data_IF_197212638899
#
_entry.id   IF_197212638899
#
_cell.length_a   1.000
_cell.length_b   1.000
_cell.length_c   1.000
_cell.angle_alpha   90.00
_cell.angle_beta   90.00
_cell.angle_gamma   90.00
#
_symmetry.space_group_name_H-M   'P 1'
#
loop_
_entity.id
_entity.type
_entity.pdbx_description
1 polymer ?
#
# COMPACT_ATOMS: atom_id res chain seq x y z
N UNK A 1 -51.94 -5.99 10.51
CA UNK A 1 -51.58 -6.28 8.69
C UNK A 1 -50.56 -7.31 8.35
N UNK A 2 -48.92 -6.95 9.29
CA UNK A 2 -47.89 -7.52 8.65
C UNK A 2 -48.13 -8.96 9.76
N UNK A 3 -48.25 -9.69 10.54
CA UNK A 3 -47.88 -10.79 11.71
C UNK A 3 -49.03 -11.66 10.68
N UNK A 4 -50.43 -11.83 9.96
CA UNK A 4 -51.32 -12.24 9.02
C UNK A 4 -50.54 -12.83 8.12
N UNK A 5 -49.26 -12.44 7.70
CA UNK A 5 -48.80 -12.43 6.22
C UNK A 5 -47.46 -13.34 6.26
N UNK A 6 -47.55 -14.53 7.32
CA UNK A 6 -45.59 -15.09 7.48
C UNK A 6 -44.78 -14.09 7.87
N UNK A 7 -44.52 -13.04 7.52
CA UNK A 7 -43.65 -12.15 7.64
C UNK A 7 -42.68 -12.54 9.02
N UNK A 8 -43.71 -12.55 10.10
CA UNK A 8 -42.80 -12.71 11.45
C UNK A 8 -41.78 -14.22 11.24
N UNK A 9 -42.03 -15.35 10.83
CA UNK A 9 -41.30 -16.14 10.96
C UNK A 9 -40.29 -16.31 9.92
N UNK A 10 -40.46 -15.55 8.84
CA UNK A 10 -38.91 -15.41 8.38
C UNK A 10 -38.15 -14.20 9.12
N UNK A 11 -38.78 -12.87 9.84
CA UNK A 11 -37.92 -12.49 10.51
C UNK A 11 -37.03 -13.37 11.45
N UNK A 12 -37.60 -14.23 12.27
CA UNK A 12 -37.04 -15.28 13.45
C UNK A 12 -36.13 -16.06 12.57
N UNK A 13 -36.64 -16.40 11.11
CA UNK A 13 -35.91 -16.73 10.18
C UNK A 13 -34.57 -16.31 10.42
N UNK A 14 -34.52 -15.39 9.81
CA UNK A 14 -33.12 -14.49 9.21
C UNK A 14 -32.47 -14.16 10.46
N UNK A 15 -32.90 -14.13 11.65
CA UNK A 15 -32.04 -13.64 12.52
C UNK A 15 -31.40 -14.53 12.97
N UNK A 16 -31.48 -15.93 13.05
CA UNK A 16 -31.27 -17.01 13.53
C UNK A 16 -29.65 -17.44 12.41
N UNK A 17 -30.35 -17.52 11.34
CA UNK A 17 -29.56 -17.69 9.67
C UNK A 17 -28.18 -17.01 10.46
N UNK A 18 -28.94 -15.48 10.25
CA UNK A 18 -27.42 -14.51 10.31
C UNK A 18 -26.78 -14.57 11.79
N UNK A 19 -26.86 -15.26 12.61
CA UNK A 19 -26.08 -15.53 14.33
C UNK A 19 -25.39 -16.55 13.39
N UNK A 20 -25.81 -17.59 13.02
CA UNK A 20 -25.43 -18.73 12.70
C UNK A 20 -24.52 -18.80 11.46
N UNK A 21 -24.33 -18.00 10.49
CA UNK A 21 -23.66 -17.76 9.87
C UNK A 21 -22.64 -16.55 10.42
N UNK A 22 -22.54 -15.49 11.19
CA UNK A 22 -21.53 -15.02 12.20
C UNK A 22 -20.67 -15.78 12.71
N UNK A 23 -21.04 -16.99 13.35
CA UNK A 23 -20.59 -17.66 14.16
C UNK A 23 -19.41 -18.49 13.35
N UNK A 24 -20.46 -19.50 12.38
CA UNK A 24 -19.45 -20.40 11.29
C UNK A 24 -18.26 -19.00 10.26
N UNK A 25 -18.53 -17.91 10.20
CA UNK A 25 -17.77 -16.93 9.73
C UNK A 25 -16.48 -16.81 10.57
N UNK A 26 -16.48 -16.49 11.93
CA UNK A 26 -15.72 -16.31 13.39
C UNK A 26 -14.65 -17.52 13.29
N UNK A 27 -15.49 -18.70 13.11
CA UNK A 27 -14.44 -20.11 13.42
C UNK A 27 -14.19 -20.25 12.26
N UNK A 28 -14.04 -19.65 11.00
CA UNK A 28 -13.63 -20.02 9.91
C UNK A 28 -12.34 -19.29 9.69
N UNK A 29 -12.69 -18.08 9.70
CA UNK A 29 -11.88 -16.87 9.84
C UNK A 29 -10.42 -16.99 10.88
N UNK A 30 -10.75 -17.40 12.15
CA UNK A 30 -9.63 -17.67 13.41
C UNK A 30 -9.19 -18.88 13.03
N UNK A 31 -9.71 -20.10 12.79
CA UNK A 31 -9.18 -21.49 12.68
C UNK A 31 -7.95 -20.51 10.71
N UNK A 32 -8.74 -20.33 9.98
CA UNK A 32 -7.26 -19.76 9.00
C UNK A 32 -6.56 -18.86 9.87
N UNK A 33 -6.39 -18.00 9.93
CA UNK A 33 -5.63 -16.87 10.93
C UNK A 33 -4.42 -17.75 11.57
N UNK A 34 -5.21 -18.81 12.51
CA UNK A 34 -4.53 -19.27 13.62
C UNK A 34 -3.65 -20.23 12.73
N UNK A 35 -4.06 -20.72 11.74
CA UNK A 35 -3.27 -22.32 10.91
C UNK A 35 -2.33 -21.62 9.83
N UNK A 36 -2.96 -20.96 9.35
CA UNK A 36 -2.05 -20.23 7.93
C UNK A 36 -1.56 -18.60 8.29
N UNK A 37 -1.40 -18.48 9.49
CA UNK A 37 -0.69 -17.08 9.50
C UNK A 37 -0.95 -15.90 8.79
N UNK A 38 -2.39 -15.56 8.86
CA UNK A 38 -3.18 -14.54 8.04
C UNK A 38 -2.47 -13.26 7.89
N UNK A 39 -2.06 -12.01 7.59
CA UNK A 39 -1.88 -10.76 8.04
C UNK A 39 -3.35 -10.31 7.82
N UNK A 40 -3.95 -10.41 9.45
CA UNK A 40 -5.36 -9.46 9.45
C UNK A 40 -5.05 -8.56 9.88
N UNK A 41 -5.64 -7.31 9.85
CA UNK A 41 -5.73 -5.91 10.19
C UNK A 41 -5.22 -5.52 11.89
N UNK A 42 -4.02 -5.23 11.77
CA UNK A 42 -3.59 -4.94 13.11
C UNK A 42 -2.99 -6.58 13.93
N UNK A 43 -2.32 -7.53 13.20
CA UNK A 43 -1.48 -8.96 12.85
C UNK A 43 -0.64 -8.47 12.73
N UNK A 44 0.53 -8.95 12.50
CA UNK A 44 1.54 -9.04 11.46
C UNK A 44 1.54 -7.97 10.66
N UNK A 45 1.96 -6.38 11.10
CA UNK A 45 1.81 -5.11 11.00
C UNK A 45 0.99 -4.47 9.88
N UNK A 46 -0.18 -5.07 10.11
CA UNK A 46 -1.40 -4.81 8.44
C UNK A 46 -2.36 -3.31 8.77
N UNK A 47 -1.83 -3.17 10.21
CA UNK A 47 -1.92 -1.29 10.62
C UNK A 47 -1.14 -0.97 10.97
N UNK A 48 0.62 -0.90 10.95
CA UNK A 48 1.62 -0.36 11.07
C UNK A 48 1.71 0.48 9.84
N UNK A 49 1.84 1.96 10.17
CA UNK A 49 2.48 2.69 9.13
C UNK A 49 3.81 2.92 9.72
N UNK A 50 4.19 1.94 10.47
CA UNK A 50 5.73 1.56 10.53
C UNK A 50 6.04 0.16 10.64
N UNK A 51 5.78 -0.67 9.70
CA UNK A 51 6.46 -2.21 9.29
C UNK A 51 5.11 -3.47 8.81
N UNK A 52 5.13 -3.51 7.43
CA UNK A 52 4.84 -4.83 7.27
C UNK A 52 6.08 -5.35 6.00
N UNK A 53 6.83 -6.00 7.27
CA UNK A 53 7.74 -6.89 6.52
C UNK A 53 8.51 -6.72 5.02
N UNK A 54 9.90 -6.81 5.05
CA UNK A 54 10.99 -7.12 5.62
C UNK A 54 10.86 -8.80 6.35
N UNK A 55 10.75 -9.53 4.95
CA UNK A 55 11.46 -10.45 4.99
C UNK A 55 12.55 -11.04 4.38
N UNK A 56 13.64 -11.24 5.23
CA UNK A 56 14.99 -11.59 5.03
C UNK A 56 15.98 -11.19 3.62
N UNK A 57 16.71 -9.94 4.07
CA UNK A 57 18.29 -10.06 4.00
C UNK A 57 18.46 -9.15 5.22
N UNK A 58 19.42 -9.37 5.80
CA UNK A 58 20.20 -8.75 6.96
C UNK A 58 21.14 -7.77 6.23
N UNK A 59 20.05 -6.69 7.14
CA UNK A 59 20.87 -5.55 6.90
C UNK A 59 20.50 -3.98 7.67
N UNK A 60 21.22 -3.17 8.65
CA UNK A 60 20.96 -2.43 9.57
C UNK A 60 19.82 -1.13 8.66
N UNK A 61 18.66 -1.35 9.44
CA UNK A 61 17.53 -0.34 9.10
C UNK A 61 17.75 0.58 10.03
N UNK A 62 17.87 1.39 10.11
CA UNK A 62 18.06 2.70 9.97
C UNK A 62 17.90 3.93 9.05
N UNK A 63 19.02 3.81 8.22
CA UNK A 63 18.92 4.46 6.77
C UNK A 63 18.15 4.34 5.93
N UNK A 64 17.36 3.33 5.51
CA UNK A 64 16.91 2.60 4.10
C UNK A 64 15.20 3.11 3.80
N UNK A 65 14.59 3.95 5.37
CA UNK A 65 13.07 5.04 4.31
C UNK A 65 13.69 6.19 3.48
N UNK A 66 14.52 6.78 3.91
CA UNK A 66 15.38 8.18 3.14
C UNK A 66 16.22 7.41 2.22
N UNK A 67 16.62 6.07 2.25
CA UNK A 67 17.24 5.66 1.08
C UNK A 67 16.30 5.54 -0.14
N UNK A 68 15.73 4.40 -0.10
CA UNK A 68 14.42 4.36 -0.81
C UNK A 68 13.50 5.47 -1.46
N UNK A 69 13.40 6.49 -0.70
CA UNK A 69 12.49 7.73 -1.19
C UNK A 69 13.62 8.53 -2.23
N UNK A 70 15.29 8.65 -1.44
CA UNK A 70 16.00 8.71 -2.46
C UNK A 70 16.51 8.28 -3.51
N UNK A 71 16.24 7.33 -3.96
CA UNK A 71 16.26 6.30 -4.93
C UNK A 71 15.00 6.15 -5.70
N UNK A 72 13.99 6.53 -5.56
CA UNK A 72 12.86 6.68 -6.13
C UNK A 72 12.49 8.63 -6.84
N UNK A 73 13.07 9.34 -6.11
CA UNK A 73 13.40 10.60 -6.92
C UNK A 73 14.73 10.64 -7.99
N UNK A 74 15.88 9.62 -7.37
CA UNK A 74 16.69 9.78 -8.64
C UNK A 74 16.64 8.69 -9.97
N UNK A 75 15.15 8.00 -9.60
CA UNK A 75 14.64 6.99 -10.50
C UNK A 75 14.09 8.11 -11.57
N UNK A 76 13.20 9.29 -10.88
CA UNK A 76 12.50 9.87 -11.48
C UNK A 76 12.79 11.24 -12.08
N UNK A 77 14.13 11.24 -12.33
CA UNK A 77 15.30 11.83 -12.95
C UNK A 77 15.59 13.24 -12.15
N UNK A 78 14.96 12.98 -10.45
CA UNK A 78 15.72 14.42 -9.58
C UNK A 78 14.92 15.22 -9.06
N UNK A 79 15.01 15.78 -8.10
CA UNK A 79 13.69 16.43 -7.36
C UNK A 79 13.17 17.85 -8.91
N UNK A 80 14.03 17.85 -10.00
CA UNK A 80 13.40 19.20 -10.83
C UNK A 80 12.66 18.28 -12.29
N UNK A 81 12.54 17.09 -12.05
CA UNK A 81 11.97 16.57 -13.30
C UNK A 81 10.08 16.09 -12.37
N UNK A 82 10.14 16.48 -11.05
CA UNK A 82 8.84 15.98 -10.93
C UNK A 82 7.73 17.20 -10.75
N UNK A 83 6.93 17.21 -11.22
CA UNK A 83 5.96 18.32 -11.16
C UNK A 83 4.84 18.09 -10.19
N UNK A 84 4.22 17.14 -10.07
CA UNK A 84 3.34 16.51 -9.26
C UNK A 84 3.20 15.44 -8.77
N UNK A 85 3.17 14.97 -7.18
CA UNK A 85 3.11 13.93 -6.61
C UNK A 85 1.70 13.48 -6.04
N UNK A 86 1.08 12.49 -6.11
CA UNK A 86 0.25 12.00 -5.84
C UNK A 86 -0.06 10.60 -5.37
N UNK A 87 -1.16 10.28 -4.47
CA UNK A 87 -0.81 8.75 -4.18
C UNK A 87 -2.45 8.55 -3.85
N UNK A 88 -2.75 7.12 -4.60
CA UNK A 88 -4.28 6.41 -3.95
C UNK A 88 -3.80 5.86 -3.16
N UNK A 89 -4.23 4.22 -2.41
CA UNK A 89 -4.64 3.12 -1.35
C UNK A 89 -3.38 2.63 -1.68
N UNK A 90 -3.15 2.26 -3.22
CA UNK A 90 -2.01 1.10 -3.68
C UNK A 90 -0.97 1.94 -4.55
N UNK A 91 -1.24 2.69 -4.82
CA UNK A 91 -0.42 3.35 -6.64
C UNK A 91 -0.09 4.62 -6.39
N UNK A 92 1.42 5.02 -6.45
CA UNK A 92 1.78 6.09 -6.36
C UNK A 92 1.72 6.95 -8.09
N UNK A 93 1.49 8.05 -7.80
CA UNK A 93 0.84 8.39 -9.32
C UNK A 93 1.51 9.75 -9.14
N UNK A 94 3.23 9.91 -9.96
CA UNK A 94 3.91 10.77 -10.31
C UNK A 94 3.80 11.62 -12.18
N UNK A 95 3.65 13.14 -11.50
CA UNK A 95 3.46 13.21 -12.82
C UNK A 95 5.49 14.52 -13.25
N UNK A 96 6.04 13.90 -14.41
CA UNK A 96 7.09 14.21 -14.46
C UNK A 96 6.93 15.24 -15.79
N UNK A 97 7.95 16.14 -16.28
CA UNK A 97 8.39 17.16 -16.98
C UNK A 97 8.84 16.73 -18.03
N UNK A 98 9.83 15.50 -17.98
CA UNK A 98 10.61 14.77 -19.00
C UNK A 98 10.66 13.17 -18.72
N UNK A 99 9.77 12.18 -19.38
CA UNK A 99 9.85 10.55 -19.45
C UNK A 99 10.97 10.35 -19.83
N UNK A 100 11.80 10.82 -20.58
CA UNK A 100 12.92 10.30 -20.89
C UNK A 100 14.11 10.12 -19.71
N UNK A 101 13.78 11.06 -18.49
CA UNK A 101 14.79 10.86 -17.54
C UNK A 101 14.60 9.93 -16.39
N UNK A 102 13.68 8.73 -16.69
CA UNK A 102 12.78 8.27 -15.84
C UNK A 102 13.67 6.95 -15.83
N UNK A 103 13.86 6.41 -14.92
CA UNK A 103 14.64 5.02 -14.57
C UNK A 103 13.76 3.98 -15.59
N UNK A 104 14.73 2.55 -15.71
CA UNK A 104 14.05 1.74 -16.19
C UNK A 104 13.21 0.86 -15.05
N UNK A 105 12.13 0.11 -15.35
CA UNK A 105 11.46 -1.00 -14.35
C UNK A 105 12.20 -2.12 -13.02
N UNK A 106 13.21 -2.41 -13.77
CA UNK A 106 14.11 -2.72 -12.55
C UNK A 106 14.81 -2.39 -12.38
N UNK A 107 15.02 -0.56 -12.17
CA UNK A 107 15.34 -0.15 -10.99
C UNK A 107 14.10 0.36 -10.03
N UNK A 108 12.92 0.42 -10.30
CA UNK A 108 11.75 0.51 -9.91
C UNK A 108 11.70 -0.21 -8.96
N UNK A 109 11.60 -2.11 -9.73
CA UNK A 109 11.53 -2.63 -8.91
C UNK A 109 13.00 -3.27 -7.85
N UNK A 110 13.59 -2.75 -7.85
CA UNK A 110 14.40 -2.52 -6.48
C UNK A 110 14.30 -1.52 -6.01
N UNK A 111 13.53 -0.70 -6.19
CA UNK A 111 13.32 0.48 -4.70
C UNK A 111 11.58 0.08 -4.87
N UNK A 112 11.53 -1.18 -4.67
CA UNK A 112 10.53 -1.71 -4.03
C UNK A 112 9.15 -1.64 -4.61
N UNK A 113 9.22 -1.20 -6.15
CA UNK A 113 7.67 -0.97 -6.62
C UNK A 113 7.58 -2.33 -6.96
N UNK A 114 6.07 -2.60 -7.32
CA UNK A 114 5.73 -4.30 -7.66
C UNK A 114 5.64 -4.31 -9.23
N UNK A 115 5.27 -2.86 -9.73
CA UNK A 115 5.38 -2.88 -11.25
C UNK A 115 5.36 -1.41 -11.29
N UNK A 116 5.35 -1.00 -12.78
CA UNK A 116 5.01 0.47 -12.67
C UNK A 116 4.73 0.40 -14.45
N UNK A 117 4.02 1.65 -14.91
CA UNK A 117 2.92 2.43 -15.41
C UNK A 117 3.84 3.66 -15.82
N UNK A 118 4.32 3.64 -17.14
CA UNK A 118 4.58 5.35 -17.98
C UNK A 118 3.87 5.16 -18.80
N UNK A 119 3.18 6.50 -18.66
CA UNK A 119 2.32 7.06 -19.82
C UNK A 119 2.78 8.77 -19.90
N UNK A 120 2.90 8.77 -21.11
CA UNK A 120 3.92 10.06 -21.76
C UNK A 120 4.38 10.69 -20.38
N UNK A 121 3.98 12.02 -19.57
CA UNK A 121 4.52 12.40 -18.85
C UNK A 121 3.77 12.11 -17.15
N UNK A 122 3.35 10.57 -17.41
CA UNK A 122 2.39 10.20 -16.33
C UNK A 122 2.74 8.56 -15.73
N UNK A 123 3.40 8.83 -14.35
CA UNK A 123 4.73 7.71 -14.30
C UNK A 123 3.41 6.45 -13.32
N UNK A 124 2.88 5.69 -13.05
CA UNK A 124 2.12 5.00 -12.08
C UNK A 124 2.79 3.88 -11.15
N UNK A 125 3.63 3.75 -10.02
CA UNK A 125 4.29 2.86 -9.81
C UNK A 125 3.25 2.10 -8.71
N UNK A 126 3.69 0.75 -8.49
CA UNK A 126 2.68 -0.22 -7.52
C UNK A 126 3.49 0.06 -6.02
N UNK A 127 2.93 0.15 -4.63
CA UNK A 127 3.86 -0.08 -3.97
C UNK A 127 2.94 -0.71 -2.98
N UNK A 128 1.92 -0.92 -3.34
CA UNK A 128 0.12 -1.44 -2.54
C UNK A 128 0.10 -0.24 -1.28
N UNK A 129 -0.39 -1.03 0.39
CA UNK A 129 -0.77 -0.01 1.13
C UNK A 129 0.48 0.98 1.70
N UNK A 130 1.91 0.85 1.47
CA UNK A 130 3.11 1.73 1.49
C UNK A 130 3.14 3.26 0.62
N UNK A 131 1.94 3.24 -0.38
CA UNK A 131 2.06 3.99 -1.66
C UNK A 131 1.54 5.64 -0.76
N UNK A 132 0.90 5.60 0.43
CA UNK A 132 -0.06 6.78 0.78
C UNK A 132 1.42 7.42 2.06
N UNK A 133 2.44 6.45 2.61
CA UNK A 133 3.86 7.06 3.23
C UNK A 133 4.46 7.28 2.44
N UNK A 134 5.10 6.53 1.13
CA UNK A 134 5.46 6.98 0.56
C UNK A 134 5.86 8.60 -0.02
N UNK A 135 4.45 8.87 -0.46
CA UNK A 135 4.12 10.45 -0.82
C UNK A 135 4.40 11.37 0.20
N UNK A 136 4.32 10.89 1.76
CA UNK A 136 4.33 12.14 2.25
C UNK A 136 5.86 12.38 2.47
N UNK A 137 6.67 11.14 2.64
CA UNK A 137 8.03 10.97 1.96
C UNK A 137 8.58 11.81 1.20
N UNK A 138 7.75 11.61 0.07
CA UNK A 138 8.57 12.29 -1.03
C UNK A 138 8.25 13.84 -1.12
N UNK A 139 7.17 14.06 -0.30
CA UNK A 139 6.58 15.73 -0.59
C UNK A 139 7.34 16.27 0.58
N UNK A 140 8.04 15.50 1.82
CA UNK A 140 8.60 16.12 2.34
C UNK A 140 10.24 16.65 2.44
N UNK A 141 10.83 15.99 1.23
CA UNK A 141 11.87 15.53 1.03
C UNK A 141 12.37 16.27 0.06
N UNK A 142 10.84 16.74 -0.75
CA UNK A 142 11.03 17.87 -1.66
C UNK A 142 10.74 19.33 -1.07
N UNK A 143 9.97 19.34 0.19
CA UNK A 143 10.06 20.48 1.60
C UNK A 143 11.45 21.19 1.66
N UNK A 144 11.77 20.05 2.38
CA UNK A 144 12.95 20.18 3.34
C UNK A 144 14.46 20.62 2.78
N UNK A 145 14.66 20.81 0.99
CA UNK A 145 15.41 21.09 0.25
C UNK A 145 16.72 20.49 0.33
N UNK A 146 16.84 19.63 1.10
CA UNK A 146 18.02 18.30 1.50
C UNK A 146 18.97 18.08 -0.27
N UNK A 147 19.74 18.45 -0.26
CA UNK A 147 20.70 17.88 -1.53
C UNK A 147 20.56 16.09 -1.39
N UNK A 148 19.63 15.69 -2.32
CA UNK A 148 19.43 14.64 -2.78
C UNK A 148 20.74 14.15 -3.44
N UNK A 149 21.06 12.94 -3.12
CA UNK A 149 22.62 12.04 -3.02
C UNK A 149 22.42 11.37 -4.56
N UNK A 150 23.20 11.80 -5.73
CA UNK A 150 22.87 10.73 -6.67
C UNK A 150 23.65 9.64 -6.94
N UNK A 151 23.04 8.35 -5.92
CA UNK A 151 23.48 7.18 -6.78
C UNK A 151 23.99 6.43 -7.74
#
# INVERSE_FOLDING_TARGET
MAIKAGIGMDVINFIWVSILFAVAMFFIANFMIKKFNLATAGRNGNYDAKSADESTSNEPKVANASSQVVQIVNLLGGRNNIADVDACMTRLRITVHNADLVGDEAGWKQAGAMGIIIKGTGIQAIYGPKADVLKSDIQDLLGSGAEIPKV
#
